data_IF_158870833805
#
_entry.id   IF_158870833805
#
_cell.length_a   1.000
_cell.length_b   1.000
_cell.length_c   1.000
_cell.angle_alpha   90.00
_cell.angle_beta   90.00
_cell.angle_gamma   90.00
#
_symmetry.space_group_name_H-M   'P 1'
#
loop_
_entity.id
_entity.type
_entity.pdbx_description
1 polymer ?
#
# COMPACT_ATOMS: atom_id res chain seq x y z
N UNK A 1 -23.29 -12.77 -0.72
CA UNK A 1 -21.59 -13.07 -0.40
C UNK A 1 -21.09 -11.63 0.33
N UNK A 2 -19.91 -11.71 1.11
CA UNK A 2 -18.70 -10.89 1.60
C UNK A 2 -18.03 -10.91 0.70
N UNK A 3 -17.47 -9.29 0.52
CA UNK A 3 -16.90 -9.12 -0.60
C UNK A 3 -15.71 -8.96 0.05
N UNK A 4 -14.69 -9.95 -0.38
CA UNK A 4 -12.99 -10.10 -0.11
C UNK A 4 -12.30 -9.00 -0.97
N UNK A 5 -11.51 -9.26 0.42
CA UNK A 5 -10.45 -7.82 0.15
C UNK A 5 -8.85 -8.52 0.70
N UNK A 6 -7.59 -7.83 -0.15
CA UNK A 6 -6.31 -7.95 0.11
C UNK A 6 -5.69 -6.85 1.11
N UNK A 7 -5.12 -7.34 1.94
CA UNK A 7 -4.13 -5.97 2.83
C UNK A 7 -2.65 -6.15 1.81
N UNK A 8 -2.53 -4.82 1.60
CA UNK A 8 -0.94 -4.70 1.55
C UNK A 8 -0.63 -4.08 2.50
N UNK A 9 0.79 -4.11 2.90
CA UNK A 9 1.27 -3.12 3.87
C UNK A 9 2.97 -2.69 3.17
N UNK A 10 3.18 -1.85 3.72
CA UNK A 10 4.92 -1.46 3.29
C UNK A 10 5.49 -0.26 4.30
N UNK A 11 6.22 -0.44 5.09
CA UNK A 11 6.97 0.69 5.83
C UNK A 11 7.11 1.90 5.21
N UNK A 12 6.83 2.73 5.70
CA UNK A 12 6.89 4.45 5.06
C UNK A 12 8.58 4.81 5.96
N UNK A 13 8.60 4.78 7.04
CA UNK A 13 9.45 4.80 7.94
C UNK A 13 9.66 4.07 8.72
N UNK A 14 10.45 4.21 10.28
CA UNK A 14 10.56 3.43 11.63
C UNK A 14 9.59 3.44 12.46
N UNK A 15 8.52 4.59 12.38
CA UNK A 15 7.02 4.99 12.85
C UNK A 15 5.83 4.54 12.67
N UNK A 16 6.01 4.93 10.64
CA UNK A 16 4.75 4.78 10.18
C UNK A 16 4.71 3.56 8.98
N UNK A 17 3.27 3.24 8.91
CA UNK A 17 3.20 1.94 7.94
C UNK A 17 2.52 2.60 6.93
N UNK A 18 1.94 2.13 5.44
CA UNK A 18 0.97 2.60 4.45
C UNK A 18 0.20 1.28 4.56
N UNK A 19 -0.92 1.33 5.06
CA UNK A 19 -2.06 0.29 4.32
C UNK A 19 -2.52 0.41 3.26
N UNK A 20 -3.03 -0.51 2.33
CA UNK A 20 -3.68 -0.81 0.88
C UNK A 20 -4.80 -1.34 1.12
N UNK A 21 -5.78 -1.41 0.84
CA UNK A 21 -7.05 -2.46 1.14
C UNK A 21 -7.57 -2.25 -0.36
N UNK A 22 -7.23 -3.99 -1.07
CA UNK A 22 -7.21 -3.85 -3.07
C UNK A 22 -8.53 -5.16 -2.64
N UNK A 23 -9.07 -4.86 -3.16
CA UNK A 23 -10.61 -5.60 -4.13
C UNK A 23 -9.33 -6.89 -4.65
N UNK A 24 -10.41 -7.82 -4.67
CA UNK A 24 -9.30 -9.55 -5.15
C UNK A 24 -9.70 -9.31 -6.52
N UNK A 25 -10.17 -9.00 -7.39
CA UNK A 25 -10.34 -8.31 -8.68
C UNK A 25 -8.63 -7.87 -9.20
N UNK A 26 -8.52 -6.90 -7.95
CA UNK A 26 -6.75 -6.40 -8.54
C UNK A 26 -5.82 -7.21 -8.83
N UNK A 27 -4.55 -7.14 -10.22
CA UNK A 27 -3.43 -7.65 -10.27
C UNK A 27 -2.78 -7.16 -9.03
N UNK A 28 -2.50 -7.61 -7.79
CA UNK A 28 -1.31 -7.44 -6.69
C UNK A 28 -0.27 -7.60 -7.06
N UNK A 29 0.37 -8.08 -8.31
CA UNK A 29 1.57 -7.28 -8.62
C UNK A 29 2.26 -6.24 -9.04
N UNK A 30 0.87 -6.04 -10.14
CA UNK A 30 1.33 -4.45 -10.65
C UNK A 30 0.83 -3.52 -9.94
N UNK A 31 0.24 -3.61 -8.78
CA UNK A 31 0.35 -2.57 -7.56
C UNK A 31 1.46 -2.09 -7.20
N UNK A 32 2.39 -3.38 -6.43
CA UNK A 32 3.57 -2.91 -5.65
C UNK A 32 4.29 -1.73 -6.32
N UNK A 33 4.69 -1.53 -7.60
CA UNK A 33 5.65 -0.18 -7.82
C UNK A 33 4.72 0.98 -7.35
N UNK A 34 3.31 0.85 -7.47
CA UNK A 34 2.90 2.39 -7.52
C UNK A 34 3.14 2.43 -5.94
N UNK A 35 2.72 1.48 -5.09
CA UNK A 35 2.74 1.78 -3.33
C UNK A 35 3.63 2.13 -3.02
N UNK A 36 4.94 1.11 -3.49
CA UNK A 36 6.50 1.68 -3.24
C UNK A 36 6.48 3.14 -3.59
N UNK A 37 5.99 3.79 -4.88
CA UNK A 37 6.13 4.96 -4.94
C UNK A 37 5.76 6.10 -4.10
N UNK A 38 4.17 5.87 -3.65
CA UNK A 38 3.21 6.11 -2.89
C UNK A 38 3.89 6.68 -1.01
N UNK A 39 4.74 5.55 -0.76
CA UNK A 39 4.86 5.35 0.44
C UNK A 39 6.49 6.50 0.88
N UNK A 40 7.47 6.27 -0.88
CA UNK A 40 8.48 7.57 -0.74
C UNK A 40 8.15 8.39 -0.46
N UNK A 41 6.71 8.88 -1.54
CA UNK A 41 6.18 10.33 -1.64
C UNK A 41 5.88 11.10 -0.10
N UNK A 42 5.21 10.10 0.34
CA UNK A 42 4.80 9.94 2.25
C UNK A 42 5.74 10.49 2.93
N UNK A 43 7.07 9.45 2.49
CA UNK A 43 8.16 10.07 3.62
C UNK A 43 8.79 11.31 3.79
N UNK A 44 8.44 12.13 2.23
CA UNK A 44 9.22 13.17 2.22
C UNK A 44 8.11 14.26 2.74
N UNK A 45 7.15 14.02 3.27
CA UNK A 45 5.96 15.23 3.47
C UNK A 45 5.93 14.77 4.93
N UNK A 46 6.23 13.45 5.36
CA UNK A 46 6.11 13.76 6.90
C UNK A 46 7.85 14.13 7.98
N UNK A 47 8.85 13.89 7.79
CA UNK A 47 9.88 14.24 7.44
C UNK A 47 10.23 16.13 7.99
#
# INVERSE_FOLDING_TARGET
MADEHYIMTTAIDDKHILVVVLSRNVEVGGMIPSVIEVASSLRDIID
#
